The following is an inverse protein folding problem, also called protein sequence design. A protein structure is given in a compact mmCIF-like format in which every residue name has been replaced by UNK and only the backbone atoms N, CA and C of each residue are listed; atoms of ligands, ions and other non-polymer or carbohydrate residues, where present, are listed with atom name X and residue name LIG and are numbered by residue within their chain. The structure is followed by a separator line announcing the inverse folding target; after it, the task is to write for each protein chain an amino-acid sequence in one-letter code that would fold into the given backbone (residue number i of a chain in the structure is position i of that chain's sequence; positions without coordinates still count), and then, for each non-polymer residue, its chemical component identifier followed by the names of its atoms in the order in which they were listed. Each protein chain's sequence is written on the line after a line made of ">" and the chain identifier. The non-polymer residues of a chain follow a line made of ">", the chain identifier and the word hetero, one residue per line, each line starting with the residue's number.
data_IF_779268942091
#
_entry.id   IF_779268942091
#
_cell.length_a   1.000
_cell.length_b   1.000
_cell.length_c   1.000
_cell.angle_alpha   90.00
_cell.angle_beta   90.00
_cell.angle_gamma   90.00
#
_symmetry.space_group_name_H-M   'P 1'
#
loop_
_entity.id
_entity.type
_entity.pdbx_description
1 polymer ?
#
# COMPACT_ATOMS: atom_id res chain seq x y z
N UNK A 1 16.82 -17.78 12.32
CA UNK A 1 15.64 -17.61 13.66
C UNK A 1 16.28 -16.04 13.56
N UNK A 2 14.67 -15.56 13.61
CA UNK A 2 14.56 -13.79 14.35
C UNK A 2 15.02 -14.02 15.43
N UNK A 3 15.71 -13.49 16.48
CA UNK A 3 15.91 -12.82 17.61
C UNK A 3 14.41 -11.94 18.20
N UNK A 4 13.71 -12.76 18.95
CA UNK A 4 12.70 -12.18 19.89
C UNK A 4 13.33 -10.95 20.33
N UNK A 5 12.83 -9.54 20.01
CA UNK A 5 13.50 -8.23 20.59
C UNK A 5 13.06 -8.65 22.29
N UNK A 6 14.31 -8.83 22.94
CA UNK A 6 13.89 -8.38 24.15
C UNK A 6 14.30 -7.02 24.39
N UNK A 7 13.69 -6.34 25.14
CA UNK A 7 14.30 -5.08 25.69
C UNK A 7 15.30 -4.84 26.03
N UNK A 8 16.10 -5.39 26.83
CA UNK A 8 17.27 -5.35 26.61
C UNK A 8 18.25 -5.21 25.50
N UNK A 9 17.95 -5.98 24.48
CA UNK A 9 18.52 -5.75 23.13
C UNK A 9 17.58 -4.19 22.54
N UNK A 10 16.88 -3.71 23.12
CA UNK A 10 15.87 -2.90 22.50
C UNK A 10 16.87 -1.50 23.20
N UNK A 11 17.14 -1.52 24.53
CA UNK A 11 18.25 -0.91 25.04
C UNK A 11 19.33 -0.18 24.37
N UNK A 12 20.14 -1.35 24.35
CA UNK A 12 21.05 -1.16 23.46
C UNK A 12 21.15 -0.79 21.88
N UNK A 13 19.83 -1.37 20.97
CA UNK A 13 20.33 -0.49 19.59
C UNK A 13 19.39 1.05 20.09
N UNK A 14 18.26 1.49 20.96
CA UNK A 14 18.27 3.13 20.92
C UNK A 14 19.03 3.45 22.33
N UNK A 15 20.32 3.18 22.51
CA UNK A 15 21.08 3.77 23.60
C UNK A 15 20.82 4.41 24.72
N UNK A 16 19.48 3.50 25.59
CA UNK A 16 19.08 4.01 26.71
C UNK A 16 18.79 2.90 27.39
N UNK A 17 18.71 3.10 28.52
CA UNK A 17 17.97 1.89 29.42
C UNK A 17 16.52 2.17 30.06
N UNK A 18 16.25 3.71 29.51
CA UNK A 18 14.40 3.84 29.96
C UNK A 18 14.06 3.58 29.06
N UNK A 19 12.83 2.51 29.52
CA UNK A 19 11.51 1.88 28.90
C UNK A 19 10.77 2.61 27.70
N UNK A 20 10.56 4.31 28.11
CA UNK A 20 9.63 5.24 27.70
C UNK A 20 10.49 5.10 25.94
N UNK A 21 12.11 5.87 25.92
CA UNK A 21 12.44 5.74 25.29
C UNK A 21 12.89 4.07 24.12
N UNK A 22 13.00 3.30 24.70
CA UNK A 22 12.30 1.46 23.70
C UNK A 22 11.69 1.65 23.30
N UNK A 23 10.13 2.18 23.41
CA UNK A 23 9.04 2.10 22.95
C UNK A 23 8.67 3.22 22.29
N UNK A 24 9.53 4.16 22.55
CA UNK A 24 9.17 5.05 21.63
C UNK A 24 10.27 4.76 20.01
N UNK A 25 11.57 4.29 20.50
CA UNK A 25 12.08 4.14 19.25
C UNK A 25 11.05 2.80 18.57
N UNK A 26 10.75 1.68 19.45
CA UNK A 26 9.67 0.60 18.41
C UNK A 26 8.63 1.04 17.44
N UNK A 27 7.85 2.34 18.31
CA UNK A 27 6.48 3.60 17.63
C UNK A 27 7.11 3.70 16.45
N UNK A 28 8.53 4.52 16.31
CA UNK A 28 8.90 5.20 15.21
C UNK A 28 9.45 4.56 13.91
N UNK A 29 9.74 3.02 14.27
CA UNK A 29 10.51 1.95 13.20
C UNK A 29 8.81 1.58 12.94
N UNK A 30 7.79 1.32 13.21
CA UNK A 30 6.65 0.79 12.68
C UNK A 30 5.97 2.17 12.33
N UNK A 31 6.03 3.34 12.36
CA UNK A 31 5.67 4.00 11.88
C UNK A 31 5.88 4.71 10.46
N UNK A 32 7.49 4.61 10.65
CA UNK A 32 8.37 4.42 8.81
C UNK A 32 7.68 3.31 7.94
N UNK A 33 7.57 2.14 8.89
CA UNK A 33 7.25 1.39 7.94
C UNK A 33 6.24 1.22 7.43
N UNK A 34 4.93 2.00 7.95
CA UNK A 34 3.24 2.42 7.30
C UNK A 34 3.93 3.22 6.39
N UNK A 35 4.42 4.21 6.83
CA UNK A 35 4.95 5.46 5.38
C UNK A 35 5.52 4.65 4.38
N UNK A 36 6.66 3.76 4.20
CA UNK A 36 7.09 3.15 3.16
C UNK A 36 6.06 2.28 2.45
N UNK A 37 4.83 1.45 3.39
CA UNK A 37 4.11 0.57 2.63
C UNK A 37 2.87 1.60 2.08
N UNK A 38 2.65 2.74 2.43
CA UNK A 38 1.59 3.80 1.83
C UNK A 38 2.13 4.52 0.86
N UNK A 39 4.21 4.47 0.70
CA UNK A 39 4.04 5.19 -0.47
C UNK A 39 4.21 4.12 -1.66
N UNK A 40 4.80 2.80 -1.01
CA UNK A 40 4.96 1.42 -2.17
C UNK A 40 3.42 1.05 -2.87
N UNK A 41 2.34 1.72 -1.98
CA UNK A 41 0.75 0.39 -2.64
C UNK A 41 0.15 1.76 -3.04
N UNK A 42 0.62 3.10 -2.97
CA UNK A 42 0.60 4.44 -3.38
C UNK A 42 0.49 4.43 -5.06
N UNK A 43 2.02 3.92 -5.29
CA UNK A 43 2.20 3.97 -6.69
C UNK A 43 1.95 2.78 -7.41
N UNK A 44 1.67 1.68 -7.21
CA UNK A 44 1.06 0.89 -7.45
C UNK A 44 -0.63 1.22 -7.86
N UNK A 45 -1.28 1.54 -7.02
CA UNK A 45 -2.66 1.99 -6.96
C UNK A 45 -2.57 3.32 -8.81
N UNK A 46 -1.08 4.04 -8.53
CA UNK A 46 -1.46 5.10 -9.59
C UNK A 46 -0.93 4.30 -11.21
N UNK A 47 -0.60 3.01 -10.81
CA UNK A 47 0.01 2.55 -12.14
C UNK A 47 -0.42 1.08 -12.66
N UNK A 48 -1.99 0.91 -11.74
CA UNK A 48 -3.03 0.61 -12.36
C UNK A 48 -4.06 1.11 -12.85
N UNK A 49 -4.60 2.50 -12.26
CA UNK A 49 -5.49 3.57 -12.59
C UNK A 49 -4.78 3.91 -14.14
N UNK A 50 -3.85 4.00 -14.26
CA UNK A 50 -3.14 4.37 -15.77
C UNK A 50 -3.26 3.40 -16.21
N UNK A 51 -3.06 2.09 -16.16
CA UNK A 51 -3.32 1.16 -17.16
C UNK A 51 -4.67 0.32 -17.56
N UNK A 52 -5.68 0.69 -16.76
CA UNK A 52 -7.16 0.88 -16.45
C UNK A 52 -7.29 1.68 -17.70
N UNK A 53 -7.00 3.10 -17.11
CA UNK A 53 -7.52 4.18 -18.36
C UNK A 53 -7.35 3.98 -19.90
N UNK A 54 -6.33 3.40 -20.36
CA UNK A 54 -4.91 3.42 -21.44
C UNK A 54 -6.05 2.07 -21.37
N UNK A 55 -6.20 0.86 -21.00
CA UNK A 55 -7.14 0.19 -21.56
C UNK A 55 -8.49 0.07 -21.81
N UNK A 56 -9.32 1.29 -21.54
CA UNK A 56 -10.77 1.50 -21.46
C UNK A 56 -10.81 2.25 -23.10
N UNK A 57 -9.61 3.13 -23.24
CA UNK A 57 -9.20 3.85 -24.71
C UNK A 57 -8.99 2.82 -25.86
N UNK A 58 -8.17 1.91 -25.31
CA UNK A 58 -7.82 1.10 -26.74
C UNK A 58 -9.12 -0.04 -26.47
N UNK A 59 -10.24 0.00 -25.61
CA UNK A 59 -11.21 -0.93 -25.57
C UNK A 59 -12.25 0.06 -26.92
N UNK A 60 -12.29 1.17 -26.74
CA UNK A 60 -13.24 2.49 -27.10
C UNK A 60 -12.82 1.76 -29.08
N UNK A 61 -11.54 1.89 -28.93
CA UNK A 61 -10.99 2.31 -30.44
C UNK A 61 -11.18 0.66 -31.07
N UNK A 62 -10.97 -0.27 -30.16
CA UNK A 62 -11.24 -1.86 -30.39
C UNK A 62 -12.83 -1.78 -31.22
N UNK A 63 -13.96 -1.27 -30.55
CA UNK A 63 -15.26 -1.12 -30.49
C UNK A 63 -15.55 -0.72 -32.32
N UNK A 64 -14.75 0.35 -32.18
CA UNK A 64 -15.18 1.76 -33.80
C UNK A 64 -14.65 0.65 -34.49
N UNK A 65 -13.86 -0.45 -34.75
CA UNK A 65 -13.52 -1.70 -35.81
C UNK A 65 -14.84 -2.55 -36.30
N UNK A 66 -15.65 -2.29 -35.34
CA UNK A 66 -17.29 -3.01 -35.72
C UNK A 66 -17.50 -4.09 -35.05
N UNK A 67 -18.61 -5.23 -35.02
CA UNK A 67 -18.86 -6.51 -34.96
C UNK A 67 -17.90 -7.66 -35.90
N UNK A 68 -17.67 -6.91 -36.84
CA UNK A 68 -16.98 -7.82 -38.33
C UNK A 68 -16.03 -7.88 -38.23
N UNK A 69 -15.26 -6.93 -37.30
CA UNK A 69 -13.55 -7.36 -37.71
C UNK A 69 -13.33 -8.59 -37.06
N UNK A 70 -12.03 -9.51 -37.81
CA UNK A 70 -12.20 -11.11 -37.07
C UNK A 70 -11.30 -11.19 -35.48
N UNK A 71 -10.67 -10.11 -35.80
CA UNK A 71 -9.82 -10.09 -34.19
C UNK A 71 -10.50 -8.81 -32.71
N UNK A 72 -11.26 -7.73 -33.13
CA UNK A 72 -11.43 -6.58 -32.83
C UNK A 72 -12.21 -7.02 -31.07
N UNK A 73 -13.45 -7.90 -31.92
CA UNK A 73 -14.46 -8.00 -30.44
C UNK A 73 -13.72 -8.97 -29.65
N UNK A 74 -13.05 -9.75 -29.97
CA UNK A 74 -12.27 -11.25 -29.36
C UNK A 74 -11.19 -10.45 -28.46
N UNK A 75 -10.74 -9.17 -28.74
CA UNK A 75 -9.53 -8.60 -28.20
C UNK A 75 -10.58 -7.54 -27.27
N UNK A 76 -11.47 -7.07 -27.00
CA UNK A 76 -12.12 -6.31 -26.45
C UNK A 76 -12.64 -6.85 -25.48
N UNK A 77 -13.74 -8.14 -25.76
CA UNK A 77 -14.09 -9.19 -24.24
C UNK A 77 -12.81 -9.40 -23.86
N UNK A 78 -11.62 -9.60 -24.45
CA UNK A 78 -10.42 -10.28 -23.37
C UNK A 78 -10.18 -9.23 -21.95
N UNK A 79 -10.01 -7.82 -23.13
CA UNK A 79 -9.44 -6.60 -22.12
C UNK A 79 -10.57 -6.24 -21.08
N UNK A 80 -12.19 -6.18 -21.45
CA UNK A 80 -12.82 -6.25 -20.40
C UNK A 80 -12.82 -7.18 -19.24
N UNK A 81 -13.08 -8.39 -19.13
CA UNK A 81 -12.08 -9.38 -18.23
C UNK A 81 -10.74 -9.03 -17.32
N UNK A 82 -9.68 -8.81 -18.37
CA UNK A 82 -8.67 -8.30 -17.46
C UNK A 82 -8.86 -6.74 -16.71
N UNK A 83 -9.74 -5.76 -17.16
CA UNK A 83 -9.76 -5.25 -16.47
C UNK A 83 -10.72 -4.94 -15.39
N UNK A 84 -11.62 -6.06 -15.28
CA UNK A 84 -13.03 -6.29 -14.04
C UNK A 84 -11.54 -6.69 -13.09
N UNK A 85 -10.93 -7.34 -13.30
CA UNK A 85 -10.02 -7.96 -12.50
C UNK A 85 -8.93 -7.05 -12.05
N UNK A 86 -8.15 -6.47 -12.64
CA UNK A 86 -7.50 -5.31 -12.50
C UNK A 86 -8.49 -4.07 -11.28
N UNK A 87 -9.70 -3.76 -11.54
CA UNK A 87 -10.25 -2.82 -10.95
C UNK A 87 -10.36 -3.73 -9.95
N UNK A 88 -10.95 -4.63 -9.20
CA UNK A 88 -10.63 -5.37 -8.14
C UNK A 88 -9.67 -4.69 -7.64
N UNK A 89 -8.46 -5.67 -7.58
CA UNK A 89 -6.98 -5.25 -7.40
C UNK A 89 -6.50 -3.74 -6.68
N UNK A 90 -7.49 -2.83 -7.56
CA UNK A 90 -7.34 -1.30 -7.40
C UNK A 90 -7.69 -1.23 -5.93
N UNK A 91 -8.96 -1.66 -6.06
CA UNK A 91 -9.92 -1.54 -4.84
C UNK A 91 -9.34 -1.91 -3.51
N UNK A 92 -9.17 -3.33 -3.56
CA UNK A 92 -8.43 -4.05 -2.48
C UNK A 92 -6.85 -3.00 -1.93
N UNK A 93 -6.23 -2.84 -3.09
CA UNK A 93 -5.45 -2.07 -2.57
C UNK A 93 -5.63 -0.86 -1.91
N UNK A 94 -6.56 -0.27 -2.50
CA UNK A 94 -6.88 0.99 -1.78
C UNK A 94 -7.24 1.01 -0.76
N UNK A 95 -8.07 -0.22 -0.04
CA UNK A 95 -8.60 -0.65 1.43
C UNK A 95 -7.50 -0.58 2.03
N UNK A 96 -6.48 -1.46 1.68
CA UNK A 96 -4.95 -1.70 2.40
C UNK A 96 -4.44 -0.38 2.59
N UNK A 97 -4.36 0.69 1.59
CA UNK A 97 -3.95 1.80 1.71
C UNK A 97 -4.17 2.67 2.81
N UNK A 98 -5.84 2.32 2.97
CA UNK A 98 -6.28 3.28 4.48
C UNK A 98 -5.92 2.79 5.59
N UNK A 99 -5.98 1.44 5.84
CA UNK A 99 -5.72 0.84 6.67
C UNK A 99 -3.87 1.47 7.48
N UNK A 100 -2.68 1.31 6.08
CA UNK A 100 -1.97 1.61 6.29
C UNK A 100 -2.12 2.74 7.22
N UNK A 101 -2.20 3.74 6.44
CA UNK A 101 -3.05 5.40 6.89
C UNK A 101 -3.43 5.92 8.56
N UNK A 102 -4.20 4.40 8.78
CA UNK A 102 -4.76 4.37 9.50
C UNK A 102 -3.54 4.11 11.07
N UNK A 103 -2.92 3.01 10.77
CA UNK A 103 -1.36 2.37 11.87
C UNK A 103 -0.81 3.44 11.06
N UNK A 104 -0.15 4.07 10.77
CA UNK A 104 0.64 5.24 10.79
C UNK A 104 0.52 6.41 11.95
N UNK A 105 -0.96 7.07 11.58
CA UNK A 105 -2.12 7.89 12.39
C UNK A 105 -1.42 7.19 14.23
N UNK A 106 -2.15 6.18 14.23
CA UNK A 106 -2.31 5.33 15.58
C UNK A 106 -0.42 5.56 16.16
N UNK A 107 0.50 5.54 15.22
CA UNK A 107 1.88 4.81 15.54
C UNK A 107 2.21 6.71 15.93
N UNK A 108 2.33 7.24 15.00
CA UNK A 108 2.30 8.85 16.11
C UNK A 108 1.59 9.44 17.33
N UNK A 109 0.56 8.62 17.53
CA UNK A 109 0.04 9.11 18.36
C UNK A 109 0.63 8.79 19.70
N UNK A 110 1.17 7.22 19.23
CA UNK A 110 1.90 6.29 20.52
C UNK A 110 3.30 6.92 20.65
N UNK A 111 4.08 7.67 19.62
CA UNK A 111 5.35 8.35 19.46
C UNK A 111 4.87 9.73 21.16
N UNK A 112 4.01 10.25 20.28
CA UNK A 112 3.58 11.09 20.99
C UNK A 112 2.94 11.03 22.84
N UNK A 113 2.36 9.58 22.71
CA UNK A 113 2.38 9.46 24.57
C UNK A 113 3.87 8.74 25.02
N UNK A 114 4.60 8.89 24.26
CA UNK A 114 6.24 8.22 24.88
C UNK A 114 6.91 9.49 25.45
N UNK A 115 6.42 10.67 24.32
CA UNK A 115 7.56 11.92 24.28
C UNK A 115 6.96 12.85 26.01
N UNK A 116 5.62 12.06 26.44
CA UNK A 116 4.51 12.79 27.34
C UNK A 116 5.13 11.68 28.95
N UNK A 117 5.65 10.69 28.65
CA UNK A 117 5.81 10.07 29.89
C UNK A 117 7.37 9.98 30.11
N UNK A 118 8.28 10.54 29.18
CA UNK A 118 9.67 11.20 29.58
C UNK A 118 10.61 12.13 30.86
#
# INVERSE_FOLDING_TARGET
>A
MVARPNIDHLKEICGSNQLQHCFKYLFVQEWRENEDLIRYIGEKCANLEASIERRAQLMQEGESFGPFHDVAPDAVECMAITQQREQGMLFSLRGVLELAREGRTEKQHHVGLMDLKG
#
